data_IF_243294331771
#
_entry.id   IF_243294331771
#
_cell.length_a   1.000
_cell.length_b   1.000
_cell.length_c   1.000
_cell.angle_alpha   90.00
_cell.angle_beta   90.00
_cell.angle_gamma   90.00
#
_symmetry.space_group_name_H-M   'P 1'
#
loop_
_entity.id
_entity.type
_entity.pdbx_description
1 polymer ?
#
# COMPACT_ATOMS: atom_id res chain seq x y z
N UNK A 1 -11.94 -1.09 23.34
CA UNK A 1 -13.05 -0.45 22.37
C UNK A 1 -11.60 -0.58 21.01
N UNK A 2 -12.10 -1.40 20.67
CA UNK A 2 -11.46 -2.00 19.16
C UNK A 2 -11.52 -0.52 17.65
N UNK A 3 -10.94 0.58 17.85
CA UNK A 3 -11.22 1.64 16.91
C UNK A 3 -11.34 0.72 14.93
N UNK A 4 -12.21 0.55 14.48
CA UNK A 4 -12.32 0.50 13.26
C UNK A 4 -11.42 0.87 12.47
N UNK A 5 -10.65 0.57 11.91
CA UNK A 5 -9.36 1.29 11.24
C UNK A 5 -9.99 2.06 9.79
N UNK A 6 -9.85 2.81 9.52
CA UNK A 6 -10.99 3.63 8.12
C UNK A 6 -9.68 2.71 7.05
N UNK A 7 -9.80 1.77 6.09
CA UNK A 7 -9.21 1.68 5.08
C UNK A 7 -9.12 2.23 4.06
N UNK A 8 -10.38 2.93 4.13
CA UNK A 8 -10.29 3.62 3.08
C UNK A 8 -9.44 5.03 2.96
N UNK A 9 -9.14 5.64 4.25
CA UNK A 9 -8.69 6.69 4.43
C UNK A 9 -7.16 6.47 4.21
N UNK A 10 -6.76 4.85 4.63
CA UNK A 10 -5.55 4.74 4.85
C UNK A 10 -5.00 4.51 3.05
N UNK A 11 -5.79 4.11 2.26
CA UNK A 11 -5.64 3.80 0.92
C UNK A 11 -5.92 5.58 0.20
N UNK A 12 -6.60 6.48 0.62
CA UNK A 12 -6.34 7.44 0.29
C UNK A 12 -4.95 8.45 0.41
N UNK A 13 -4.32 8.20 1.73
CA UNK A 13 -2.91 8.59 1.88
C UNK A 13 -2.03 8.10 1.68
N UNK A 14 -2.08 6.47 0.98
CA UNK A 14 -1.01 5.90 -0.19
C UNK A 14 -1.20 6.78 -1.08
N UNK A 15 -2.33 6.39 -1.73
CA UNK A 15 -3.04 7.34 -2.74
C UNK A 15 -1.91 8.98 -2.94
N UNK A 16 -2.50 9.69 -1.79
CA UNK A 16 -1.51 11.33 -2.01
C UNK A 16 -0.14 11.25 -2.35
N UNK A 17 0.50 10.15 -0.84
CA UNK A 17 1.83 10.04 -1.25
C UNK A 17 2.41 9.84 -1.98
N UNK A 18 2.04 8.95 -3.03
CA UNK A 18 2.23 7.90 -4.54
C UNK A 18 2.31 9.34 -5.71
N UNK A 19 1.42 10.46 -5.52
CA UNK A 19 0.67 10.81 -6.50
C UNK A 19 1.61 12.30 -6.11
N UNK A 20 2.35 12.49 -5.04
CA UNK A 20 2.91 13.75 -4.98
C UNK A 20 4.77 13.32 -5.39
N UNK A 21 4.70 11.84 -5.05
CA UNK A 21 6.22 11.54 -5.65
C UNK A 21 5.91 10.92 -7.32
N UNK A 22 5.21 10.76 -7.80
CA UNK A 22 5.26 10.28 -8.76
C UNK A 22 4.67 10.88 -10.25
N UNK A 23 3.52 12.31 -9.62
CA UNK A 23 2.62 12.17 -10.40
C UNK A 23 1.75 11.81 -11.38
N UNK A 24 1.83 12.23 -12.76
CA UNK A 24 0.68 12.10 -13.60
C UNK A 24 1.83 10.47 -14.33
N UNK A 25 2.98 10.41 -13.62
CA UNK A 25 3.86 9.25 -14.56
C UNK A 25 3.27 7.58 -14.36
N UNK A 26 2.29 7.76 -13.57
CA UNK A 26 1.62 6.54 -13.05
C UNK A 26 0.34 6.26 -12.42
N UNK A 27 -0.31 5.49 -13.09
CA UNK A 27 -2.09 5.86 -12.80
C UNK A 27 -1.99 4.59 -11.22
N UNK A 28 -2.30 4.76 -10.23
CA UNK A 28 -2.16 3.67 -8.74
C UNK A 28 -3.70 4.02 -8.59
N UNK A 29 -4.57 3.13 -9.13
CA UNK A 29 -5.64 2.46 -8.79
C UNK A 29 -5.85 1.08 -9.74
N UNK A 30 -6.49 -0.24 -8.33
CA UNK A 30 -6.65 0.09 -7.05
C UNK A 30 -5.64 0.32 -5.96
N UNK A 31 -5.78 0.88 -4.78
CA UNK A 31 -5.03 0.85 -3.38
C UNK A 31 -5.82 -0.11 -2.71
N UNK A 32 -5.94 -1.54 -2.49
CA UNK A 32 -6.24 -1.95 -1.32
C UNK A 32 -5.70 -2.22 -0.02
N UNK A 33 -6.25 -1.83 1.10
CA UNK A 33 -5.37 -1.96 2.28
C UNK A 33 -6.40 -3.21 3.19
N UNK A 34 -5.60 -4.25 3.26
CA UNK A 34 -6.58 -5.76 3.93
C UNK A 34 -5.48 -5.58 5.60
N UNK A 35 -6.28 -6.18 6.46
CA UNK A 35 -5.50 -6.60 8.02
C UNK A 35 -5.36 -7.68 7.80
N UNK A 36 -4.33 -8.24 7.52
CA UNK A 36 -3.26 -9.89 7.56
C UNK A 36 -3.00 -10.10 9.02
N UNK A 37 -2.75 -11.38 8.87
CA UNK A 37 -1.90 -11.83 10.32
C UNK A 37 -0.33 -12.36 9.74
N UNK A 38 -0.02 -12.18 10.44
CA UNK A 38 1.92 -12.73 10.04
C UNK A 38 1.79 -14.03 10.54
N UNK A 39 3.61 -14.99 10.42
CA UNK A 39 3.16 -16.56 10.59
C UNK A 39 3.39 -16.56 12.15
N UNK A 40 3.17 -15.89 12.97
CA UNK A 40 3.29 -15.58 14.25
C UNK A 40 1.63 -15.20 15.16
N UNK A 41 0.75 -14.63 13.84
CA UNK A 41 -0.47 -14.33 14.19
C UNK A 41 -0.60 -12.79 14.38
N UNK A 42 0.06 -12.30 14.37
CA UNK A 42 -0.01 -10.85 14.47
C UNK A 42 -0.54 -9.94 13.72
N UNK A 43 -1.81 -9.04 13.77
CA UNK A 43 -2.22 -8.59 12.70
C UNK A 43 -1.29 -7.22 12.22
N UNK A 44 -1.34 -6.84 10.69
CA UNK A 44 -0.23 -6.50 10.40
C UNK A 44 -1.42 -5.61 9.05
N UNK A 45 -1.25 -4.66 8.71
CA UNK A 45 -2.35 -4.21 7.46
C UNK A 45 -1.25 -4.13 6.07
N UNK A 46 -1.62 -4.99 5.34
CA UNK A 46 -0.86 -4.98 3.59
C UNK A 46 -1.83 -4.39 2.96
N UNK A 47 -0.80 -3.16 2.30
CA UNK A 47 -1.09 -2.40 0.95
C UNK A 47 -1.11 -3.03 -0.42
N UNK A 48 -2.07 -3.78 -0.94
CA UNK A 48 -1.38 -3.63 -2.50
C UNK A 48 -1.77 -2.77 -3.40
N UNK A 49 -0.86 -1.98 -3.90
CA UNK A 49 -0.75 -0.91 -5.06
C UNK A 49 -0.91 -1.15 -6.13
N UNK A 50 -1.62 -1.33 -6.82
CA UNK A 50 -2.00 -1.58 -8.22
C UNK A 50 -1.38 -0.46 -8.90
N UNK A 51 -0.60 -1.02 -10.24
CA UNK A 51 0.00 0.50 -10.57
C UNK A 51 -0.26 0.11 -12.72
N UNK A 52 -0.37 1.19 -13.20
CA UNK A 52 -0.36 1.28 -14.93
C UNK A 52 1.06 2.09 -15.00
N UNK A 53 1.94 1.84 -15.56
CA UNK A 53 3.53 2.90 -16.07
C UNK A 53 4.29 1.85 -16.38
N UNK A 54 5.35 2.54 -16.50
CA UNK A 54 6.99 1.70 -17.00
C UNK A 54 7.38 1.56 -15.49
N UNK A 55 7.38 -0.08 -15.23
CA UNK A 55 8.15 -0.04 -13.82
C UNK A 55 9.72 0.05 -13.95
N UNK A 56 10.38 0.57 -14.60
CA UNK A 56 11.72 0.81 -14.64
C UNK A 56 11.93 2.24 -14.09
N UNK A 57 10.44 2.96 -14.10
CA UNK A 57 10.50 4.64 -13.77
C UNK A 57 9.95 4.62 -12.32
N UNK A 58 9.75 3.20 -11.41
CA UNK A 58 9.17 2.88 -10.14
C UNK A 58 10.21 2.67 -9.70
N UNK A 59 10.86 4.02 -8.83
CA UNK A 59 11.98 4.39 -7.99
C UNK A 59 11.68 3.37 -6.93
N UNK A 60 13.16 2.12 -6.89
CA UNK A 60 12.75 1.07 -5.96
C UNK A 60 12.86 1.71 -4.42
N UNK A 61 14.09 2.67 -4.09
CA UNK A 61 14.30 3.25 -3.29
C UNK A 61 13.44 3.89 -3.04
N UNK A 62 12.29 4.89 -3.09
CA UNK A 62 11.60 6.22 -2.85
C UNK A 62 10.53 4.65 -2.17
N UNK A 63 10.16 3.50 -3.17
CA UNK A 63 9.23 2.85 -2.92
C UNK A 63 9.56 1.69 -1.39
N UNK A 64 10.33 1.31 -1.48
CA UNK A 64 11.15 0.71 -0.06
C UNK A 64 10.83 1.07 1.12
N UNK A 65 10.81 2.57 1.11
CA UNK A 65 10.87 3.67 2.25
C UNK A 65 9.50 3.96 2.56
N UNK A 66 8.54 3.57 1.53
CA UNK A 66 6.90 3.97 1.49
C UNK A 66 6.31 3.51 3.27
N UNK A 67 6.87 2.47 3.90
CA UNK A 67 6.37 2.18 4.77
C UNK A 67 7.12 2.71 6.21
N UNK A 68 7.62 3.63 5.76
CA UNK A 68 8.69 4.13 6.64
C UNK A 68 7.87 5.52 6.96
N UNK A 69 7.23 5.88 5.90
CA UNK A 69 6.88 7.50 5.64
C UNK A 69 4.85 7.23 6.00
N UNK A 70 4.36 6.19 5.50
CA UNK A 70 2.92 5.82 5.70
C UNK A 70 2.78 5.45 7.44
N UNK A 71 3.60 4.57 8.26
CA UNK A 71 3.74 4.61 9.84
C UNK A 71 3.74 5.89 10.55
N UNK A 72 4.25 6.95 10.85
CA UNK A 72 3.67 8.27 11.34
C UNK A 72 2.04 8.42 10.98
N UNK A 73 1.69 8.71 9.94
CA UNK A 73 0.35 8.92 9.79
C UNK A 73 -0.53 7.94 10.19
N UNK A 74 -0.53 6.63 9.94
CA UNK A 74 -1.12 5.45 10.61
C UNK A 74 -1.07 5.45 12.13
N UNK A 75 0.45 5.91 12.90
CA UNK A 75 0.17 6.13 14.44
C UNK A 75 -0.99 7.14 14.86
N UNK A 76 -1.10 7.92 13.84
CA UNK A 76 -2.12 9.46 14.36
C UNK A 76 -3.35 9.03 14.44
N UNK A 77 -3.64 7.51 13.40
CA UNK A 77 -4.89 7.08 13.16
C UNK A 77 -4.99 6.20 14.49
N UNK A 78 -4.37 5.85 15.01
CA UNK A 78 -4.13 4.82 16.55
C UNK A 78 -4.10 3.33 15.74
N UNK A 79 -3.13 3.52 14.86
CA UNK A 79 -2.54 1.99 14.04
C UNK A 79 -1.29 2.12 14.60
N UNK A 80 -0.72 0.84 15.92
CA UNK A 80 0.92 1.04 15.66
C UNK A 80 1.40 -0.27 15.26
N UNK A 81 0.90 -1.03 13.96
CA UNK A 81 1.68 -1.86 13.27
C UNK A 81 2.65 -1.33 12.06
N UNK A 82 3.42 -1.98 11.32
CA UNK A 82 4.15 -1.44 10.03
C UNK A 82 3.43 -2.05 9.13
N UNK A 83 3.12 -0.97 8.35
CA UNK A 83 2.32 -1.52 7.07
C UNK A 83 3.45 -2.27 6.31
N UNK A 84 2.88 -3.46 5.49
CA UNK A 84 3.52 -4.20 4.65
C UNK A 84 3.03 -3.57 3.49
N UNK A 85 3.56 -3.78 2.35
CA UNK A 85 3.44 -3.28 0.46
C UNK A 85 3.39 -4.04 -0.52
N UNK A 86 3.08 -4.20 -1.59
CA UNK A 86 3.08 -4.79 -2.72
C UNK A 86 2.71 -4.05 -3.77
N UNK A 87 3.42 -3.79 -4.99
CA UNK A 87 3.54 -2.87 -5.81
C UNK A 87 3.05 -4.02 -7.12
N UNK A 88 1.92 -4.04 -8.03
CA UNK A 88 1.15 -4.90 -8.76
C UNK A 88 1.41 -4.06 -9.82
N UNK A 89 1.52 -4.85 -11.14
CA UNK A 89 1.01 -4.17 -12.50
C UNK A 89 -0.12 -4.52 -12.44
N UNK A 90 -0.80 -3.68 -13.29
CA UNK A 90 -2.31 -3.89 -13.63
C UNK A 90 -2.42 -4.82 -14.51
N UNK A 91 -1.41 -5.23 -15.72
CA UNK A 91 -1.40 -6.01 -16.46
C UNK A 91 -1.30 -7.73 -15.55
N UNK A 92 -0.58 -7.79 -14.81
CA UNK A 92 -0.65 -9.04 -13.85
C UNK A 92 -1.98 -9.01 -12.80
N UNK A 93 -2.77 -7.21 -12.16
CA UNK A 93 -3.82 -7.94 -11.56
C UNK A 93 -4.25 -8.46 -12.32
N UNK A 94 -4.98 -7.71 -13.48
CA UNK A 94 -5.87 -8.50 -14.20
C UNK A 94 -5.90 -9.65 -14.92
N UNK A 95 -5.12 -10.26 -14.75
CA UNK A 95 -4.79 -12.07 -15.04
C UNK A 95 -5.57 -12.68 -13.65
N UNK A 96 -5.08 -12.29 -12.65
CA UNK A 96 -4.92 -13.07 -11.40
C UNK A 96 -5.25 -11.80 -10.29
N UNK A 97 -6.85 -11.20 -9.76
CA UNK A 97 -7.01 -10.50 -9.07
C UNK A 97 -6.85 -10.48 -7.74
N UNK A 98 -6.49 -11.57 -7.65
CA UNK A 98 -6.06 -12.42 -5.94
C UNK A 98 -4.36 -11.87 -5.60
N UNK A 99 -3.58 -11.96 -6.84
CA UNK A 99 -2.22 -12.21 -6.54
C UNK A 99 -2.01 -10.98 -5.06
N UNK A 100 -1.75 -12.13 -4.08
CA UNK A 100 -1.07 -11.37 -3.16
C UNK A 100 0.59 -11.38 -3.62
N UNK A 101 1.60 -9.61 -4.59
CA UNK A 101 2.76 -10.08 -4.73
C UNK A 101 3.10 -10.67 -3.36
N UNK A 102 4.46 -11.90 -3.69
CA UNK A 102 4.89 -11.78 -2.19
C UNK A 102 6.20 -10.69 -2.09
#
# INVERSE_FOLDING_TARGET
MTTLLDTDRVAALCAQLLNDRFGNAFEFDPIIVERELDDYGDEYLHLYIVFDGDQEELDPSWTAGLSGRLRPLLADMGVNSLPSKSFIEKSEWLENPRVKAW
#
